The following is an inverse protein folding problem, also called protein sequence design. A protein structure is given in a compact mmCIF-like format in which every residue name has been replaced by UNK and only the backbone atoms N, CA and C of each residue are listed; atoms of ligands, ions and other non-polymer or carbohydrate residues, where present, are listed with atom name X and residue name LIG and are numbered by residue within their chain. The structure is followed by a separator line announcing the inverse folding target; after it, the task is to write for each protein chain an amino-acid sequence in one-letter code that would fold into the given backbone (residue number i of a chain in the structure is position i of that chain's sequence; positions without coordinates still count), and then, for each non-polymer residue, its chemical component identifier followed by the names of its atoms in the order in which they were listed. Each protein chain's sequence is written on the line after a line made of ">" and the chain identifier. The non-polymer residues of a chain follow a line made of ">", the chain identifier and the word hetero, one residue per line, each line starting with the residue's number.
data_IF_979977721248
#
_entry.id   IF_979977721248
#
_cell.length_a   1.000
_cell.length_b   1.000
_cell.length_c   1.000
_cell.angle_alpha   90.00
_cell.angle_beta   90.00
_cell.angle_gamma   90.00
#
_symmetry.space_group_name_H-M   'P 1'
#
loop_
_entity.id
_entity.type
_entity.pdbx_description
1 polymer ?
#
# COMPACT_ATOMS: atom_id res chain seq x y z
N UNK A 1 -25.23 -13.04 -5.83
CA UNK A 1 -24.59 -12.62 -6.48
C UNK A 1 -24.05 -11.45 -5.94
N UNK A 2 -22.85 -10.52 -6.08
CA UNK A 2 -22.57 -9.50 -5.42
C UNK A 2 -23.45 -7.86 -6.09
N UNK A 3 -23.97 -7.38 -5.00
CA UNK A 3 -24.35 -6.33 -5.65
C UNK A 3 -23.91 -4.86 -5.80
N UNK A 4 -23.30 -4.47 -6.50
CA UNK A 4 -22.48 -3.76 -7.50
C UNK A 4 -23.05 -2.39 -7.24
N UNK A 5 -22.53 -1.29 -6.41
CA UNK A 5 -22.73 0.48 -6.64
C UNK A 5 -21.24 1.05 -7.12
N UNK A 6 -21.60 1.69 -8.65
CA UNK A 6 -20.73 2.54 -8.57
C UNK A 6 -20.93 4.20 -9.16
N UNK A 7 -19.80 4.67 -8.41
CA UNK A 7 -19.79 6.25 -7.70
C UNK A 7 -18.76 6.64 -8.52
N UNK A 8 -19.07 8.00 -9.63
CA UNK A 8 -18.27 8.38 -10.13
C UNK A 8 -19.02 9.73 -10.13
N UNK A 9 -18.38 11.10 -10.69
CA UNK A 9 -19.02 12.10 -11.09
C UNK A 9 -18.81 12.24 -12.84
N UNK A 10 -18.30 11.58 -13.74
CA UNK A 10 -18.15 11.48 -14.89
C UNK A 10 -19.19 10.25 -15.31
N UNK A 11 -20.40 11.17 -16.05
CA UNK A 11 -21.06 9.60 -16.72
C UNK A 11 -20.98 8.84 -17.84
N UNK A 12 -19.47 9.42 -18.46
CA UNK A 12 -19.24 8.34 -19.33
C UNK A 12 -18.58 6.84 -18.54
N UNK A 13 -17.66 7.55 -17.79
CA UNK A 13 -17.09 6.26 -16.50
C UNK A 13 -17.61 5.67 -16.11
N UNK A 14 -18.61 5.96 -15.47
CA UNK A 14 -19.62 4.92 -14.61
C UNK A 14 -20.22 4.48 -15.94
N UNK A 15 -20.98 4.68 -16.91
CA UNK A 15 -21.69 3.78 -18.30
C UNK A 15 -20.51 2.53 -18.65
N UNK A 16 -19.42 2.97 -19.16
CA UNK A 16 -18.10 2.65 -19.44
C UNK A 16 -18.05 1.10 -19.01
N UNK A 17 -17.87 1.22 -17.61
CA UNK A 17 -17.79 0.54 -16.62
C UNK A 17 -18.71 -0.22 -16.15
N UNK A 18 -19.68 0.04 -16.04
CA UNK A 18 -21.14 -0.76 -16.11
C UNK A 18 -21.40 -1.50 -17.66
N UNK A 19 -21.08 -0.94 -18.60
CA UNK A 19 -21.84 -1.45 -20.11
C UNK A 19 -20.35 -2.69 -20.43
N UNK A 20 -18.60 -2.14 -19.94
CA UNK A 20 -18.10 -2.77 -20.82
C UNK A 20 -17.29 -4.11 -20.18
N UNK A 21 -17.74 -4.10 -18.98
CA UNK A 21 -16.54 -4.83 -17.52
C UNK A 21 -17.72 -6.35 -17.51
N UNK A 22 -17.51 -7.47 -17.79
CA UNK A 22 -18.43 -9.04 -17.84
C UNK A 22 -18.85 -9.46 -16.94
N UNK A 23 -19.65 -8.47 -15.97
CA UNK A 23 -20.23 -8.30 -14.44
C UNK A 23 -20.47 -9.70 -14.17
N UNK A 24 -21.25 -10.35 -15.20
CA UNK A 24 -22.31 -11.53 -14.71
C UNK A 24 -21.19 -13.06 -14.56
N UNK A 25 -20.33 -12.58 -15.44
CA UNK A 25 -19.46 -13.88 -15.28
C UNK A 25 -18.65 -14.09 -14.09
N UNK A 26 -18.39 -13.49 -13.36
CA UNK A 26 -18.12 -12.96 -12.27
C UNK A 26 -18.83 -13.28 -11.21
N UNK A 27 -20.07 -13.64 -11.05
CA UNK A 27 -20.76 -13.31 -9.64
C UNK A 27 -21.28 -12.17 -9.54
N UNK A 28 -21.57 -11.05 -10.06
CA UNK A 28 -21.11 -9.69 -10.18
C UNK A 28 -23.20 -9.33 -10.67
N UNK A 29 -23.69 -8.07 -9.94
CA UNK A 29 -24.56 -7.21 -10.70
C UNK A 29 -24.66 -5.91 -10.20
N UNK A 30 -24.69 -4.67 -11.21
CA UNK A 30 -24.12 -3.35 -11.06
C UNK A 30 -25.51 -3.16 -10.86
N UNK A 31 -26.08 -2.91 -9.78
CA UNK A 31 -27.41 -2.31 -9.10
C UNK A 31 -27.74 -0.59 -9.29
N UNK A 32 -26.88 0.14 -9.36
CA UNK A 32 -26.82 1.25 -9.24
C UNK A 32 -25.74 2.21 -9.25
N UNK A 33 -26.22 3.47 -9.93
CA UNK A 33 -24.95 4.62 -9.92
C UNK A 33 -25.12 5.75 -9.34
N UNK A 34 -24.21 6.28 -8.77
CA UNK A 34 -24.11 7.71 -7.91
C UNK A 34 -23.39 8.51 -8.85
N UNK A 35 -23.76 10.19 -8.40
CA UNK A 35 -22.48 10.89 -9.25
C UNK A 35 -21.65 11.49 -8.27
N UNK A 36 -22.19 11.20 -6.94
CA UNK A 36 -21.12 11.69 -5.44
C UNK A 36 -21.30 11.23 -4.80
N UNK A 37 -20.16 11.05 -3.37
CA UNK A 37 -20.58 10.79 -2.76
C UNK A 37 -22.23 10.75 -1.48
N UNK A 38 -22.58 11.82 -1.75
CA UNK A 38 -23.86 12.35 -1.00
C UNK A 38 -25.12 11.43 -1.61
N UNK A 39 -25.05 11.32 -3.52
CA UNK A 39 -26.30 10.17 -3.59
C UNK A 39 -26.01 8.86 -3.56
N UNK A 40 -24.63 8.50 -3.53
CA UNK A 40 -24.27 7.39 -3.31
C UNK A 40 -24.68 7.05 -1.46
N UNK A 41 -24.87 7.21 -0.67
CA UNK A 41 -25.38 7.25 0.83
C UNK A 41 -26.66 7.09 0.71
N UNK A 42 -26.99 7.87 -0.16
CA UNK A 42 -28.56 7.66 -0.27
C UNK A 42 -29.00 6.73 -0.51
N UNK A 43 -28.53 6.21 -1.46
CA UNK A 43 -29.19 5.01 -2.24
C UNK A 43 -28.31 3.36 -1.66
N UNK A 44 -27.23 3.76 -0.42
CA UNK A 44 -27.00 2.41 0.11
C UNK A 44 -28.68 2.57 1.48
N UNK A 45 -29.11 3.41 1.92
CA UNK A 45 -30.20 3.73 2.56
C UNK A 45 -31.42 2.84 2.25
N UNK A 46 -31.32 3.11 0.69
CA UNK A 46 -32.90 2.33 0.17
C UNK A 46 -32.18 0.84 -0.05
N UNK A 47 -31.17 0.58 -0.49
CA UNK A 47 -30.61 -0.78 -1.43
C UNK A 47 -29.70 -1.40 -0.88
N UNK A 48 -30.01 -2.60 -0.83
CA UNK A 48 -28.26 -3.74 -0.40
C UNK A 48 -27.57 -3.60 -1.15
N UNK A 49 -26.18 -3.33 -0.97
CA UNK A 49 -24.83 -3.11 -2.00
C UNK A 49 -24.09 -4.33 -1.11
N UNK A 50 -23.28 -4.72 -1.43
CA UNK A 50 -22.31 -5.52 -1.29
C UNK A 50 -20.93 -4.98 -1.95
N UNK A 51 -20.87 -4.63 -2.73
CA UNK A 51 -19.29 -3.91 -3.27
C UNK A 51 -19.38 -2.42 -3.97
N UNK A 52 -19.23 -1.47 -3.38
CA UNK A 52 -19.36 -0.07 -4.14
C UNK A 52 -17.44 0.48 -5.03
N UNK A 53 -17.84 1.02 -5.92
CA UNK A 53 -16.61 1.42 -6.88
C UNK A 53 -16.83 2.91 -6.40
N UNK A 54 -15.98 3.44 -5.68
CA UNK A 54 -16.09 5.02 -5.96
C UNK A 54 -14.77 5.57 -6.21
N UNK A 55 -15.32 6.46 -7.29
CA UNK A 55 -13.72 7.42 -7.52
C UNK A 55 -13.61 8.32 -5.94
N UNK A 56 -12.23 8.95 -6.26
CA UNK A 56 -11.79 9.75 -5.06
C UNK A 56 -11.72 11.23 -4.99
N UNK A 57 -12.09 11.82 -6.04
CA UNK A 57 -12.44 13.14 -6.30
C UNK A 57 -13.30 13.72 -7.00
N UNK A 58 -14.40 13.90 -6.43
CA UNK A 58 -15.93 14.22 -6.52
C UNK A 58 -16.17 15.09 -6.15
N UNK A 59 -17.77 16.10 -6.85
CA UNK A 59 -17.76 17.20 -6.14
C UNK A 59 -18.94 16.90 -5.25
N UNK A 60 -19.02 17.57 -4.23
CA UNK A 60 -20.24 17.71 -3.03
C UNK A 60 -19.60 17.21 -1.95
N UNK A 61 -19.29 15.80 -2.16
CA UNK A 61 -18.88 14.57 -1.26
C UNK A 61 -17.84 14.04 -2.13
N UNK A 62 -16.63 13.91 -1.37
CA UNK A 62 -15.44 13.04 -2.04
C UNK A 62 -15.52 12.16 -2.22
N UNK A 63 -14.79 10.91 -2.49
CA UNK A 63 -14.63 9.51 -2.21
C UNK A 63 -14.14 9.48 -1.10
N UNK A 64 -13.23 9.94 -0.55
CA UNK A 64 -12.83 9.79 0.89
C UNK A 64 -13.78 10.02 1.59
N UNK A 65 -14.62 11.31 2.08
CA UNK A 65 -15.43 11.12 3.05
C UNK A 65 -16.86 10.53 3.05
N UNK A 66 -17.15 10.41 1.50
CA UNK A 66 -18.44 8.69 1.61
C UNK A 66 -17.73 7.24 1.98
N UNK A 67 -16.22 7.28 1.92
CA UNK A 67 -15.83 5.59 2.56
C UNK A 67 -15.39 5.98 4.33
N UNK A 68 -15.58 7.44 4.36
CA UNK A 68 -15.55 7.66 5.83
C UNK A 68 -17.25 6.99 6.39
N UNK A 69 -17.91 7.76 5.38
CA UNK A 69 -19.71 8.14 6.23
C UNK A 69 -19.53 6.66 6.29
N UNK A 70 -19.62 5.55 5.10
CA UNK A 70 -19.89 4.29 4.80
C UNK A 70 -19.24 3.48 6.07
N UNK A 71 -18.61 3.00 5.67
CA UNK A 71 -17.60 2.72 6.70
C UNK A 71 -18.24 2.60 8.57
N UNK A 72 -18.34 3.61 8.82
CA UNK A 72 -19.46 4.15 9.83
C UNK A 72 -20.83 3.14 9.99
N UNK A 73 -21.61 3.10 8.60
CA UNK A 73 -23.16 2.86 8.27
C UNK A 73 -22.78 1.62 8.43
N UNK A 74 -21.88 1.59 7.53
CA UNK A 74 -22.33 -0.11 6.64
C UNK A 74 -20.69 -0.75 6.71
N UNK A 75 -20.10 -1.58 7.87
CA UNK A 75 -18.87 -2.03 7.78
C UNK A 75 -18.56 -2.86 7.47
N UNK A 76 -19.29 -3.81 6.70
CA UNK A 76 -19.75 -5.20 5.65
C UNK A 76 -19.40 -4.78 4.13
N UNK A 77 -19.71 -3.08 4.00
CA UNK A 77 -19.49 -3.21 2.48
C UNK A 77 -18.61 -2.78 2.35
N UNK A 78 -18.26 -3.39 1.22
CA UNK A 78 -16.67 -3.92 0.45
C UNK A 78 -16.32 -2.37 -0.82
N UNK A 79 -14.87 -2.18 -0.64
CA UNK A 79 -15.03 -0.60 -1.39
C UNK A 79 -13.82 -0.84 -1.75
N UNK A 80 -13.67 -0.65 -3.15
CA UNK A 80 -13.10 -0.44 -4.39
C UNK A 80 -12.68 1.11 -5.15
N UNK A 81 -11.76 1.53 -4.63
CA UNK A 81 -11.25 2.98 -5.37
C UNK A 81 -11.01 2.84 -7.01
N UNK A 82 -11.44 3.65 -7.49
CA UNK A 82 -11.34 3.94 -8.81
C UNK A 82 -11.00 5.82 -9.23
N UNK A 83 -9.61 5.36 -9.27
CA UNK A 83 -8.42 7.14 -9.62
C UNK A 83 -8.01 6.67 -10.64
N UNK A 84 -8.25 8.14 -11.21
CA UNK A 84 -7.38 8.95 -12.45
C UNK A 84 -5.91 9.05 -11.74
N UNK A 85 -6.02 9.50 -10.28
CA UNK A 85 -4.42 10.14 -10.06
C UNK A 85 -3.87 9.11 -9.06
N UNK A 86 -2.65 8.87 -9.36
CA UNK A 86 -1.46 8.37 -8.99
C UNK A 86 -1.15 9.03 -7.37
N UNK A 87 -2.36 10.16 -7.14
CA UNK A 87 -1.65 11.10 -5.48
C UNK A 87 -1.71 10.11 -4.64
N UNK A 88 -0.71 9.89 -3.82
CA UNK A 88 -0.31 8.92 -3.13
C UNK A 88 -1.15 9.01 -1.37
N UNK A 89 -1.38 10.29 -1.34
CA UNK A 89 -2.36 10.79 -0.03
C UNK A 89 -2.95 10.51 -0.33
N UNK A 90 -4.18 10.23 -1.27
CA UNK A 90 -5.43 9.81 -1.29
C UNK A 90 -5.73 8.34 -1.59
N UNK A 91 -4.98 7.36 -1.92
CA UNK A 91 -4.32 6.30 -1.82
C UNK A 91 -4.17 5.15 -0.92
N UNK A 92 -3.64 6.04 0.34
CA UNK A 92 -2.86 6.02 1.38
C UNK A 92 -4.49 5.82 2.55
N UNK A 93 -4.84 6.98 2.27
CA UNK A 93 -6.02 7.19 2.88
C UNK A 93 -7.24 6.02 2.59
N UNK A 94 -7.73 5.83 1.80
CA UNK A 94 -8.26 4.87 1.06
C UNK A 94 -8.47 3.93 1.32
N UNK A 95 -6.59 3.23 1.68
CA UNK A 95 -6.42 1.66 2.22
C UNK A 95 -6.57 1.64 3.62
N UNK A 96 -6.49 2.90 4.12
CA UNK A 96 -6.46 3.14 5.96
C UNK A 96 -7.62 3.63 6.29
N UNK A 97 -8.75 3.87 5.32
CA UNK A 97 -10.58 3.69 5.40
C UNK A 97 -10.81 1.76 4.82
N UNK A 98 -9.85 0.98 4.76
CA UNK A 98 -10.57 -0.36 4.20
C UNK A 98 -10.77 -0.44 3.16
N UNK A 99 -10.70 0.43 2.06
CA UNK A 99 -10.23 -0.57 0.72
C UNK A 99 -9.78 -1.50 0.86
N UNK A 100 -10.36 -2.53 -0.14
CA UNK A 100 -10.04 -3.70 -0.49
C UNK A 100 -8.99 -3.49 -1.46
N UNK A 101 -8.97 -2.88 -2.61
CA UNK A 101 -8.62 -2.80 -3.58
C UNK A 101 -8.60 -1.31 -4.11
N UNK A 102 -7.79 -0.97 -4.93
CA UNK A 102 -7.54 0.28 -5.63
C UNK A 102 -7.25 0.13 -7.57
N UNK A 103 -7.75 0.62 -8.05
CA UNK A 103 -8.07 0.44 -9.53
C UNK A 103 -7.38 1.94 -10.28
N UNK A 104 -6.20 1.81 -11.31
CA UNK A 104 -5.93 2.84 -11.67
C UNK A 104 -6.97 3.10 -13.22
N UNK A 105 -8.21 4.48 -13.19
CA UNK A 105 -8.70 4.27 -14.02
C UNK A 105 -7.74 3.92 -15.66
N UNK A 106 -6.87 4.91 -16.03
CA UNK A 106 -6.02 5.21 -17.05
C UNK A 106 -5.24 2.97 -17.30
N UNK A 107 -5.57 2.26 -16.25
CA UNK A 107 -5.13 0.62 -16.28
C UNK A 107 -6.43 0.13 -16.94
N UNK A 108 -7.64 0.56 -16.52
CA UNK A 108 -8.86 -0.20 -17.46
C UNK A 108 -8.38 -0.45 -18.53
N UNK A 109 -8.24 1.12 -19.16
CA UNK A 109 -7.43 0.68 -20.83
C UNK A 109 -7.17 0.00 -21.55
N UNK A 110 -5.99 -0.28 -20.48
CA UNK A 110 -4.46 -1.18 -20.31
C UNK A 110 -4.64 -2.90 -20.01
N UNK A 111 -5.43 -3.08 -18.93
CA UNK A 111 -5.74 -4.19 -18.01
C UNK A 111 -6.79 -4.98 -18.96
N UNK A 112 -6.86 -6.45 -19.34
CA UNK A 112 -8.30 -7.06 -19.40
C UNK A 112 -9.19 -7.43 -18.09
N UNK A 113 -10.41 -6.66 -18.37
CA UNK A 113 -11.43 -6.30 -17.34
C UNK A 113 -12.03 -7.49 -16.55
N UNK A 114 -11.10 -8.46 -17.04
CA UNK A 114 -11.27 -9.84 -16.50
C UNK A 114 -10.73 -10.23 -15.00
N UNK A 115 -9.15 -9.60 -15.53
CA UNK A 115 -8.33 -9.53 -14.65
C UNK A 115 -9.04 -8.75 -13.09
N UNK A 116 -9.14 -7.19 -13.46
CA UNK A 116 -9.50 -6.63 -12.53
C UNK A 116 -10.78 -7.21 -11.95
N UNK A 117 -12.17 -7.76 -11.97
CA UNK A 117 -12.79 -8.51 -11.49
C UNK A 117 -12.67 -9.71 -10.78
N UNK A 118 -11.82 -10.83 -11.11
CA UNK A 118 -11.26 -11.89 -10.58
C UNK A 118 -10.45 -11.51 -9.60
N UNK A 119 -9.58 -10.21 -9.08
CA UNK A 119 -8.89 -9.86 -8.33
C UNK A 119 -9.98 -9.41 -6.99
N UNK A 120 -10.82 -8.41 -7.35
CA UNK A 120 -11.71 -8.32 -6.75
C UNK A 120 -12.85 -9.13 -6.18
N UNK A 121 -13.37 -10.30 -7.09
CA UNK A 121 -14.22 -11.37 -7.07
C UNK A 121 -13.15 -12.43 -5.48
N UNK A 122 -11.95 -12.52 -6.19
CA UNK A 122 -11.01 -13.62 -5.03
C UNK A 122 -10.98 -12.63 -3.48
N UNK A 123 -10.57 -11.40 -3.82
CA UNK A 123 -10.83 -10.75 -2.71
C UNK A 123 -11.74 -10.56 -1.50
N UNK A 124 -13.09 -10.53 -1.93
CA UNK A 124 -14.58 -10.37 -1.44
C UNK A 124 -14.84 -11.94 -1.11
N UNK A 125 -14.27 -12.84 -1.81
CA UNK A 125 -14.27 -14.44 -1.28
C UNK A 125 -13.53 -14.86 -0.49
N UNK A 126 -12.16 -14.06 -0.33
CA UNK A 126 -11.76 -14.86 1.12
C UNK A 126 -11.92 -13.63 2.49
N UNK A 127 -12.30 -12.69 1.95
CA UNK A 127 -13.36 -11.62 3.02
C UNK A 127 -14.53 -12.50 3.81
N UNK A 128 -15.54 -13.04 2.79
CA UNK A 128 -16.45 -13.53 2.65
C UNK A 128 -17.00 -15.01 3.46
N UNK A 129 -15.38 -15.30 2.79
CA UNK A 129 -15.57 -17.29 3.28
C UNK A 129 -14.87 -17.63 4.77
N UNK A 130 -14.01 -16.66 5.57
CA UNK A 130 -14.20 -16.43 6.44
C UNK A 130 -15.02 -16.13 7.38
N UNK A 131 -16.03 -16.07 7.03
CA UNK A 131 -17.73 -15.71 7.98
C UNK A 131 -18.52 -16.59 7.71
N UNK A 132 -18.28 -17.78 6.19
CA UNK A 132 -19.61 -18.40 6.34
C UNK A 132 -19.31 -20.08 6.58
N UNK A 133 -17.98 -20.30 7.12
CA UNK A 133 -17.72 -21.66 7.71
C UNK A 133 -17.49 -21.87 9.15
N UNK A 134 -18.13 -21.02 9.98
CA UNK A 134 -18.48 -21.67 11.35
C UNK A 134 -19.43 -22.60 11.26
N UNK A 135 -18.79 -23.71 11.61
CA UNK A 135 -20.29 -24.58 12.26
C UNK A 135 -20.30 -24.00 14.02
N UNK A 136 -21.88 -24.01 13.91
CA UNK A 136 -22.07 -23.40 14.80
C UNK A 136 -21.37 -24.24 16.66
N UNK A 137 -19.98 -24.13 16.23
CA UNK A 137 -19.10 -24.57 17.45
C UNK A 137 -19.85 -23.64 18.72
N UNK A 138 -20.27 -24.12 19.37
CA UNK A 138 -21.79 -23.63 20.63
C UNK A 138 -20.40 -22.93 21.80
N UNK A 139 -21.01 -22.44 22.62
CA UNK A 139 -20.46 -21.68 23.82
C UNK A 139 -19.50 -22.80 24.90
N UNK A 140 -19.03 -23.63 24.25
CA UNK A 140 -18.45 -24.75 24.81
C UNK A 140 -17.29 -24.06 25.03
N UNK A 141 -16.78 -23.75 26.30
CA UNK A 141 -15.46 -23.57 26.65
C UNK A 141 -14.61 -24.59 26.92
N UNK A 142 -13.09 -24.10 26.24
CA UNK A 142 -11.97 -24.96 25.53
C UNK A 142 -11.49 -25.62 26.93
N UNK A 143 -11.20 -26.79 27.34
CA UNK A 143 -10.61 -28.07 28.19
C UNK A 143 -9.32 -27.38 27.86
N UNK A 144 -8.88 -27.87 26.85
CA UNK A 144 -7.32 -28.18 26.40
C UNK A 144 -6.27 -26.96 27.32
N UNK A 145 -4.62 -27.40 27.18
CA UNK A 145 -4.03 -26.49 27.67
C UNK A 145 -3.32 -25.73 27.12
N UNK A 146 -3.52 -26.62 25.67
CA UNK A 146 -2.69 -25.57 23.69
C UNK A 146 -3.73 -25.76 22.78
N UNK A 147 -3.67 -24.91 21.88
CA UNK A 147 -3.98 -24.86 20.35
C UNK A 147 -3.00 -25.05 19.77
N UNK A 148 -2.75 -25.99 18.41
CA UNK A 148 -1.83 -25.39 18.04
C UNK A 148 -2.31 -25.17 16.44
N UNK A 149 -1.77 -23.94 15.84
CA UNK A 149 -2.38 -23.50 14.46
C UNK A 149 -1.50 -23.48 13.31
N UNK A 150 -1.46 -24.23 12.52
CA UNK A 150 -0.96 -24.77 10.78
C UNK A 150 -1.25 -23.25 9.68
N UNK A 151 -0.73 -22.04 9.74
CA UNK A 151 -1.04 -21.41 8.84
C UNK A 151 -0.28 -21.30 7.95
N UNK A 152 -1.01 -20.37 6.81
CA UNK A 152 -0.41 -20.27 5.19
C UNK A 152 0.07 -19.00 4.98
N UNK A 153 0.43 -18.36 4.83
CA UNK A 153 1.20 -17.15 5.00
C UNK A 153 0.64 -16.61 3.55
N UNK A 154 0.73 -17.59 2.42
CA UNK A 154 0.70 -17.79 0.75
C UNK A 154 -0.90 -17.65 0.91
N UNK A 155 -1.78 -16.84 0.67
CA UNK A 155 -3.37 -16.52 0.71
C UNK A 155 -3.60 -17.04 -1.10
N UNK A 156 -2.64 -16.78 -1.97
CA UNK A 156 -3.30 -16.92 -3.16
C UNK A 156 -2.79 -18.06 -4.32
N UNK A 157 -2.22 -19.13 -3.59
CA UNK A 157 -1.60 -20.30 -4.03
C UNK A 157 -3.44 -20.82 -3.64
N UNK A 158 -3.84 -21.71 -4.59
CA UNK A 158 -4.99 -22.26 -5.10
C UNK A 158 -4.65 -23.52 -4.83
N UNK A 159 -4.19 -23.95 -4.02
CA UNK A 159 -3.27 -25.68 -3.56
C UNK A 159 -3.96 -25.41 -2.18
N UNK A 160 -5.37 -26.30 -2.43
CA UNK A 160 -5.58 -27.30 -0.94
C UNK A 160 -4.34 -27.99 0.22
N UNK A 161 -4.18 -27.97 0.83
CA UNK A 161 -2.88 -28.41 1.16
C UNK A 161 -3.70 -29.86 1.38
N UNK A 162 -3.10 -31.23 1.35
CA UNK A 162 -3.95 -32.16 1.96
C UNK A 162 -2.83 -32.38 3.25
N UNK A 163 -3.47 -31.65 4.68
CA UNK A 163 -2.90 -32.14 5.53
C UNK A 163 -3.34 -33.60 5.94
N UNK A 164 -2.50 -34.16 6.24
CA UNK A 164 -2.76 -35.82 6.32
C UNK A 164 -3.89 -35.78 7.85
N UNK A 165 -5.78 -35.51 7.21
CA UNK A 165 -6.70 -35.33 8.06
C UNK A 165 -6.97 -37.21 9.04
N UNK A 166 -6.31 -37.86 8.74
CA UNK A 166 -6.00 -39.14 9.93
C UNK A 166 -5.67 -38.36 11.61
N UNK A 167 -7.29 -37.59 11.74
CA UNK A 167 -7.23 -37.19 13.24
C UNK A 167 -7.24 -38.64 14.15
N UNK A 168 -6.36 -38.48 15.16
CA UNK A 168 -6.29 -39.41 16.63
C UNK A 168 -8.22 -39.41 16.70
N UNK A 169 -8.26 -40.87 17.59
CA UNK A 169 -9.36 -40.77 17.75
C UNK A 169 -9.94 -39.61 18.93
N UNK A 170 -9.01 -38.12 19.33
CA UNK A 170 -9.01 -37.87 20.56
C UNK A 170 -8.53 -36.51 20.11
N UNK A 171 -8.13 -36.12 18.82
CA UNK A 171 -8.15 -34.15 18.02
C UNK A 171 -9.10 -33.84 17.84
N UNK A 172 -9.18 -32.78 18.18
CA UNK A 172 -10.47 -32.09 17.71
C UNK A 172 -9.91 -30.86 16.89
N UNK A 173 -10.36 -31.01 15.51
CA UNK A 173 -9.72 -30.08 14.42
C UNK A 173 -10.26 -29.69 13.66
N UNK A 174 -10.20 -27.92 13.54
CA UNK A 174 -10.77 -26.92 12.61
C UNK A 174 -10.22 -26.43 12.14
N UNK A 175 -10.78 -25.67 10.57
CA UNK A 175 -10.71 -25.09 9.31
C UNK A 175 -10.93 -23.47 10.65
N UNK A 176 -9.75 -22.85 10.69
CA UNK A 176 -9.88 -20.95 10.74
C UNK A 176 -10.07 -20.44 9.77
N UNK A 177 -9.13 -20.45 8.66
CA UNK A 177 -9.68 -19.98 7.36
C UNK A 177 -8.92 -20.68 6.34
N UNK A 178 -9.39 -20.55 5.02
CA UNK A 178 -8.88 -20.93 3.64
C UNK A 178 -7.03 -21.47 3.86
N UNK A 179 -6.51 -22.54 3.87
CA UNK A 179 -5.68 -22.99 3.67
C UNK A 179 -5.22 -22.65 5.89
N UNK A 180 -5.76 -22.58 6.36
CA UNK A 180 -5.52 -22.82 8.02
C UNK A 180 -6.15 -23.19 8.91
N UNK A 181 -5.27 -24.32 9.73
CA UNK A 181 -6.70 -24.96 10.14
C UNK A 181 -5.53 -24.84 12.05
N UNK A 182 -6.63 -25.21 12.67
CA UNK A 182 -6.08 -25.74 14.50
C UNK A 182 -6.53 -26.30 15.32
N UNK A 183 -5.69 -27.24 15.37
CA UNK A 183 -5.75 -28.95 16.70
C UNK A 183 -5.76 -28.32 17.73
N UNK A 184 -6.34 -29.23 18.75
CA UNK A 184 -6.09 -29.51 20.26
C UNK A 184 -6.06 -30.87 20.14
N UNK A 185 -5.48 -31.44 21.38
CA UNK A 185 -5.52 -32.53 22.18
C UNK A 185 -5.64 -32.98 23.23
N UNK A 186 -6.11 -33.79 24.62
CA UNK A 186 -6.11 -34.06 25.90
C UNK A 186 -4.42 -33.99 26.11
N UNK A 187 -4.52 -33.29 27.37
CA UNK A 187 -3.22 -33.79 27.84
C UNK A 187 -2.71 -34.89 27.80
N UNK A 188 -1.45 -34.92 27.10
CA UNK A 188 -0.69 -35.98 26.70
C UNK A 188 -0.36 -36.59 25.32
N UNK A 189 -1.35 -36.15 24.86
CA UNK A 189 -0.87 -36.00 23.35
C UNK A 189 -0.29 -35.11 23.03
N UNK A 190 0.02 -34.25 23.15
CA UNK A 190 0.86 -32.61 22.92
C UNK A 190 1.66 -32.83 22.31
N UNK A 191 2.70 -33.43 22.61
CA UNK A 191 4.43 -33.53 22.07
C UNK A 191 4.43 -34.63 20.59
N UNK A 192 3.42 -35.41 20.62
CA UNK A 192 3.30 -36.00 19.29
C UNK A 192 2.15 -35.46 18.16
N UNK A 193 1.44 -34.75 18.62
CA UNK A 193 1.05 -33.37 17.80
C UNK A 193 1.54 -32.54 17.10
N UNK A 194 2.94 -32.13 17.98
CA UNK A 194 3.24 -31.27 17.63
C UNK A 194 4.70 -31.85 16.95
N UNK A 195 5.33 -32.75 16.65
CA UNK A 195 5.65 -33.17 16.14
C UNK A 195 5.78 -33.45 14.43
N UNK A 196 4.19 -33.98 14.54
CA UNK A 196 3.49 -34.20 13.37
C UNK A 196 3.05 -32.98 12.52
N UNK A 197 3.08 -31.70 13.05
CA UNK A 197 2.39 -30.64 12.35
C UNK A 197 3.94 -29.80 11.96
N UNK A 198 4.91 -30.03 12.73
CA UNK A 198 6.22 -29.59 12.35
C UNK A 198 6.48 -30.25 11.17
N UNK A 199 6.35 -31.63 10.78
CA UNK A 199 6.58 -32.12 9.94
C UNK A 199 5.89 -31.84 8.68
N UNK A 200 4.71 -31.78 8.94
CA UNK A 200 3.77 -31.59 7.68
C UNK A 200 3.95 -29.42 7.26
N UNK A 201 4.48 -28.57 8.18
CA UNK A 201 5.29 -27.32 8.25
C UNK A 201 6.02 -27.08 7.15
N UNK A 202 6.11 -29.04 6.87
CA UNK A 202 7.75 -28.52 5.44
C UNK A 202 6.92 -28.12 4.24
N UNK A 203 5.76 -28.98 3.42
CA UNK A 203 4.68 -28.94 2.91
C UNK A 203 3.77 -27.87 2.77
N UNK A 204 3.94 -26.98 3.46
CA UNK A 204 2.96 -25.45 3.40
C UNK A 204 4.09 -24.52 3.22
N UNK A 205 3.69 -23.96 2.12
CA UNK A 205 4.62 -22.75 0.76
C UNK A 205 4.44 -21.55 2.15
N UNK A 206 5.41 -21.24 2.85
CA UNK A 206 5.48 -20.00 3.72
C UNK A 206 4.25 -20.07 5.07
N UNK A 207 4.46 -21.62 6.03
CA UNK A 207 3.69 -21.87 6.67
C UNK A 207 4.61 -21.30 7.94
N UNK A 208 3.84 -21.37 8.94
CA UNK A 208 3.92 -20.64 10.21
C UNK A 208 3.02 -21.80 11.05
N UNK A 209 3.74 -22.33 12.47
CA UNK A 209 2.92 -23.24 13.33
C UNK A 209 2.99 -22.57 14.81
N UNK A 210 1.91 -21.93 14.81
CA UNK A 210 1.59 -21.23 15.94
C UNK A 210 0.96 -22.65 16.95
N UNK A 211 1.99 -22.06 18.27
CA UNK A 211 1.88 -22.35 19.77
C UNK A 211 0.76 -22.10 20.73
N UNK A 212 -0.28 -22.08 20.21
CA UNK A 212 -0.89 -20.92 21.53
C UNK A 212 -1.19 -21.86 23.06
N UNK A 213 -0.73 -20.86 23.92
CA UNK A 213 -0.74 -21.12 25.59
C UNK A 213 -2.02 -20.25 25.76
N UNK A 214 -2.53 -20.65 27.07
CA UNK A 214 -3.60 -19.81 28.14
C UNK A 214 -5.05 -19.37 27.15
N UNK A 215 -5.17 -20.98 26.51
CA UNK A 215 -6.25 -20.89 25.84
C UNK A 215 -7.68 -21.31 26.98
N UNK A 216 -7.51 -21.84 28.26
CA UNK A 216 -8.71 -22.21 28.49
C UNK A 216 -9.44 -20.94 29.03
N UNK A 217 -10.96 -21.76 29.26
CA UNK A 217 -11.81 -20.98 29.62
C UNK A 217 -12.54 -19.72 28.35
N UNK A 218 -11.94 -20.16 27.20
CA UNK A 218 -12.00 -19.42 26.29
C UNK A 218 -13.27 -19.82 24.65
N UNK A 219 -13.82 -19.42 24.70
CA UNK A 219 -14.62 -20.44 23.31
C UNK A 219 -13.73 -20.37 21.80
N UNK A 220 -14.09 -21.35 20.94
CA UNK A 220 -13.45 -22.35 19.84
C UNK A 220 -13.10 -20.77 18.80
N UNK A 221 -14.35 -19.88 18.73
CA UNK A 221 -14.79 -18.54 17.99
C UNK A 221 -13.31 -17.74 18.22
N UNK A 222 -13.07 -17.36 20.01
CA UNK A 222 -12.95 -16.43 20.52
C UNK A 222 -11.14 -16.76 19.96
N UNK A 223 -10.35 -18.02 20.12
CA UNK A 223 -9.52 -18.79 20.00
C UNK A 223 -9.66 -18.60 18.01
N UNK A 224 -10.70 -18.74 17.16
CA UNK A 224 -10.21 -18.55 15.76
C UNK A 224 -9.91 -16.97 15.37
N UNK A 225 -10.72 -16.25 16.46
CA UNK A 225 -10.57 -14.84 15.63
C UNK A 225 -9.77 -14.25 15.73
N UNK A 226 -8.97 -15.08 17.00
CA UNK A 226 -7.48 -14.46 17.93
C UNK A 226 -6.36 -14.81 16.96
N UNK A 227 -6.48 -16.02 16.10
CA UNK A 227 -5.25 -16.50 15.29
C UNK A 227 -6.07 -15.67 13.83
N UNK A 228 -6.70 -15.29 13.37
CA UNK A 228 -7.06 -14.58 12.17
C UNK A 228 -6.30 -13.18 12.20
N UNK A 229 -6.58 -12.56 13.74
CA UNK A 229 -6.11 -11.00 14.28
C UNK A 229 -4.81 -11.08 14.67
N UNK A 230 -4.38 -11.87 14.89
CA UNK A 230 -2.64 -12.40 14.85
C UNK A 230 -2.02 -12.83 13.50
N UNK A 231 -2.40 -13.26 12.74
CA UNK A 231 -1.93 -13.56 11.61
C UNK A 231 -1.50 -12.13 10.87
N UNK A 232 -3.00 -11.65 10.92
CA UNK A 232 -2.62 -10.40 10.07
C UNK A 232 -2.32 -9.33 10.36
N UNK A 233 -1.37 -9.54 11.68
CA UNK A 233 -1.00 -7.99 12.53
C UNK A 233 0.30 -8.69 12.91
N UNK A 234 0.40 -8.90 14.36
CA UNK A 234 1.84 -9.32 14.57
C UNK A 234 2.78 -10.76 13.91
N UNK A 235 1.64 -11.41 13.21
CA UNK A 235 2.55 -12.99 12.26
C UNK A 235 3.47 -12.12 11.26
N UNK A 236 2.89 -11.21 10.35
CA UNK A 236 3.50 -10.58 9.65
C UNK A 236 4.78 -9.98 10.03
N UNK A 237 4.99 -9.74 11.14
CA UNK A 237 6.14 -8.98 11.73
C UNK A 237 7.05 -10.33 12.28
N UNK A 238 6.46 -11.26 12.74
CA UNK A 238 7.27 -12.04 13.52
C UNK A 238 8.16 -13.32 12.72
N UNK A 239 7.50 -13.48 11.82
CA UNK A 239 7.12 -14.95 10.60
C UNK A 239 8.70 -14.65 10.33
N UNK A 240 9.73 -15.99 10.50
CA UNK A 240 11.06 -16.13 9.96
C UNK A 240 10.61 -17.58 9.54
N UNK A 241 11.50 -17.74 8.39
CA UNK A 241 11.57 -18.97 7.06
C UNK A 241 12.54 -19.77 8.16
N UNK A 242 13.12 -19.35 8.60
CA UNK A 242 14.17 -20.44 9.05
C UNK A 242 13.86 -20.91 10.49
N UNK A 243 12.85 -20.35 11.32
CA UNK A 243 12.13 -20.17 12.46
C UNK A 243 10.58 -20.14 12.82
N UNK A 244 9.94 -21.20 11.40
CA UNK A 244 8.43 -20.79 11.14
C UNK A 244 7.47 -21.39 12.49
N UNK A 245 7.96 -21.86 13.26
CA UNK A 245 7.54 -21.98 15.18
C UNK A 245 7.33 -21.03 16.24
N UNK A 246 5.93 -20.78 15.81
CA UNK A 246 5.92 -19.56 17.60
C UNK A 246 5.01 -20.11 18.18
N UNK A 247 5.99 -20.20 19.00
CA UNK A 247 4.99 -19.87 20.73
C UNK A 247 4.05 -18.75 21.29
N UNK A 248 3.16 -18.28 21.70
CA UNK A 248 2.27 -17.36 21.61
C UNK A 248 1.51 -17.72 23.08
N UNK A 249 1.12 -16.89 23.94
CA UNK A 249 0.49 -16.33 24.94
C UNK A 249 -0.87 -15.62 24.56
N UNK A 250 -2.28 -16.28 24.64
CA UNK A 250 -3.56 -15.13 24.05
C UNK A 250 -3.80 -14.13 25.52
N UNK A 251 -2.95 -14.52 26.22
CA UNK A 251 -3.01 -13.35 27.68
C UNK A 251 -1.93 -11.86 27.13
N UNK A 252 -0.52 -12.31 26.14
CA UNK A 252 0.10 -11.61 26.11
C UNK A 252 -0.84 -10.69 24.84
N UNK A 253 -1.31 -9.60 25.37
CA UNK A 253 -1.39 -8.00 25.23
C UNK A 253 -0.85 -7.67 23.69
N UNK A 254 -1.62 -8.39 22.20
CA UNK A 254 -0.88 -7.75 21.37
C UNK A 254 -1.41 -6.24 21.78
N UNK A 255 -0.12 -6.07 21.18
CA UNK A 255 0.37 -3.90 21.03
C UNK A 255 -0.47 -3.67 19.46
N UNK A 256 -1.60 -3.78 20.09
CA UNK A 256 -2.30 -3.29 18.41
C UNK A 256 -1.13 -2.33 17.65
N UNK A 257 -1.46 -2.12 16.74
CA UNK A 257 -0.09 -1.46 15.61
C UNK A 257 -1.06 0.10 16.42
N UNK A 258 -0.06 0.82 17.15
CA UNK A 258 -0.48 2.15 17.04
C UNK A 258 -0.39 2.68 15.64
N UNK A 259 -1.48 3.79 15.83
CA UNK A 259 -1.33 4.69 14.57
C UNK A 259 -0.16 5.27 14.83
N UNK A 260 1.21 5.26 13.46
CA UNK A 260 2.16 5.98 13.74
C UNK A 260 1.92 7.49 13.29
N UNK A 261 2.07 8.69 13.92
CA UNK A 261 2.17 10.18 14.13
C UNK A 261 2.68 10.14 12.62
N UNK A 262 2.18 11.24 11.96
CA UNK A 262 2.18 11.87 10.57
C UNK A 262 4.07 12.27 10.59
N UNK A 263 4.59 12.40 11.83
CA UNK A 263 6.33 12.76 12.01
C UNK A 263 6.97 11.07 12.05
N UNK A 264 6.47 10.47 12.34
CA UNK A 264 7.26 9.51 12.67
C UNK A 264 7.41 8.66 10.61
N UNK A 265 6.32 8.90 10.10
CA UNK A 265 6.30 8.66 8.90
C UNK A 265 7.24 9.61 7.98
N UNK A 266 7.20 10.68 8.08
CA UNK A 266 8.25 11.60 7.30
C UNK A 266 9.25 11.82 7.96
N UNK A 267 9.71 11.37 8.90
CA UNK A 267 10.73 10.80 9.43
C UNK A 267 11.33 9.81 8.91
N UNK A 268 10.90 8.64 8.56
CA UNK A 268 11.50 7.42 8.02
C UNK A 268 11.16 7.92 6.63
N UNK A 269 10.57 8.73 6.10
CA UNK A 269 10.66 8.82 4.63
C UNK A 269 11.84 10.13 4.15
N UNK A 270 12.34 11.04 5.47
CA UNK A 270 13.50 11.92 5.03
C UNK A 270 14.93 11.17 4.98
N UNK A 271 14.63 9.89 6.51
CA UNK A 271 15.72 9.12 6.69
C UNK A 271 16.01 8.27 5.28
N UNK A 272 15.62 7.68 4.56
CA UNK A 272 15.25 6.75 3.89
C UNK A 272 15.88 7.54 2.24
N UNK A 273 15.73 8.84 1.82
CA UNK A 273 15.90 9.72 0.89
C UNK A 273 17.29 10.06 1.50
N UNK A 274 17.71 10.73 2.27
CA UNK A 274 18.79 11.22 2.57
C UNK A 274 19.72 10.31 2.91
N UNK A 275 21.05 10.13 1.95
CA UNK A 275 21.47 8.58 1.65
C UNK A 275 22.79 8.88 2.29
N UNK A 276 22.86 8.50 3.61
CA UNK A 276 23.87 8.29 4.37
C UNK A 276 23.85 6.42 4.36
N UNK A 277 22.79 5.93 4.48
CA UNK A 277 22.59 4.56 4.49
C UNK A 277 23.28 3.79 3.18
N UNK A 278 23.47 4.25 2.00
CA UNK A 278 24.03 3.60 0.66
C UNK A 278 25.21 2.99 1.02
N UNK A 279 26.00 3.71 1.84
CA UNK A 279 27.60 3.38 2.63
C UNK A 279 28.15 3.44 3.93
N UNK A 280 26.74 3.15 4.60
CA UNK A 280 27.17 2.98 6.00
C UNK A 280 26.19 1.93 6.43
N UNK A 281 26.57 0.69 6.44
CA UNK A 281 25.57 -0.86 7.13
C UNK A 281 25.25 -0.58 8.25
N UNK A 282 25.30 0.11 9.53
CA UNK A 282 25.18 0.52 10.62
C UNK A 282 23.71 1.05 10.75
N UNK A 283 24.30 2.01 9.65
CA UNK A 283 23.24 3.10 9.66
C UNK A 283 21.63 2.56 8.82
N UNK A 284 22.09 1.84 7.75
CA UNK A 284 20.92 0.96 6.96
C UNK A 284 20.06 0.08 7.95
N UNK A 285 21.22 -0.84 8.86
CA UNK A 285 20.22 -1.78 9.73
C UNK A 285 19.13 -0.82 10.62
N UNK A 286 20.41 -0.08 11.33
CA UNK A 286 19.24 1.13 12.12
C UNK A 286 17.82 1.81 11.49
N UNK A 287 18.03 2.08 10.55
CA UNK A 287 16.88 2.41 9.71
C UNK A 287 15.80 1.55 9.49
N UNK A 288 16.68 -0.25 8.93
CA UNK A 288 15.75 -1.29 8.25
C UNK A 288 15.11 -1.73 9.97
N UNK A 289 15.59 -1.48 11.14
CA UNK A 289 15.02 -1.46 12.48
C UNK A 289 13.73 -0.68 13.03
N UNK A 290 14.11 0.60 12.88
CA UNK A 290 13.44 1.85 12.87
C UNK A 290 11.67 1.41 12.36
N UNK A 291 12.25 1.34 10.82
CA UNK A 291 11.12 0.57 9.84
C UNK A 291 10.29 -0.46 10.61
N UNK A 292 10.66 -1.29 11.20
CA UNK A 292 9.91 -2.73 11.17
C UNK A 292 9.40 -2.20 13.03
N UNK A 293 9.84 -1.52 14.28
CA UNK A 293 9.56 -0.85 15.06
C UNK A 293 8.21 -0.23 14.90
N UNK A 294 7.88 0.27 13.70
CA UNK A 294 6.47 0.94 13.67
C UNK A 294 5.71 0.40 13.89
N UNK A 295 5.69 -1.21 13.37
CA UNK A 295 4.59 -2.30 12.89
C UNK A 295 3.87 -1.87 12.34
N UNK A 296 3.53 -1.04 11.10
CA UNK A 296 2.53 -0.38 10.04
C UNK A 296 1.89 -2.06 9.99
N UNK A 297 0.22 -1.16 9.62
CA UNK A 297 -0.58 -2.02 8.61
C UNK A 297 -0.31 -2.22 7.72
N UNK A 298 -0.67 -3.80 6.88
CA UNK A 298 -0.11 -3.74 5.96
C UNK A 298 -0.33 -2.78 4.72
N UNK A 299 -2.15 -2.22 4.81
CA UNK A 299 -2.09 -0.73 3.29
C UNK A 299 -0.95 0.17 3.66
N UNK A 300 -0.48 0.61 5.27
CA UNK A 300 0.02 1.70 5.80
C UNK A 300 1.48 1.45 4.88
N UNK A 301 2.06 0.09 5.29
CA UNK A 301 3.67 -0.36 5.03
C UNK A 301 3.50 0.04 3.22
N UNK A 302 2.60 -0.69 2.76
CA UNK A 302 2.61 -0.71 1.21
C UNK A 302 2.88 0.51 0.14
N UNK A 303 1.71 1.59 1.20
CA UNK A 303 1.77 3.04 0.80
C UNK A 303 2.99 3.79 1.13
N UNK A 304 3.95 3.52 2.31
CA UNK A 304 5.04 4.33 2.51
C UNK A 304 5.87 3.85 1.58
N UNK A 305 6.18 2.01 1.06
CA UNK A 305 7.12 1.68 0.04
C UNK A 305 6.97 2.21 -1.58
N UNK A 306 5.68 2.21 -1.70
CA UNK A 306 5.02 2.86 -2.53
C UNK A 306 5.91 4.55 -2.61
N UNK A 307 5.57 5.00 -1.92
CA UNK A 307 6.59 6.85 -1.98
C UNK A 307 7.88 6.58 -1.84
N UNK A 308 8.74 5.61 -1.72
CA UNK A 308 9.71 6.13 -1.55
C UNK A 308 10.28 5.15 -2.75
N UNK A 309 9.94 4.04 -3.19
CA UNK A 309 9.92 3.90 -4.92
C UNK A 309 9.61 4.81 -5.97
N UNK A 310 8.56 5.87 -5.70
CA UNK A 310 7.83 6.36 -6.73
C UNK A 310 9.16 7.88 -6.03
N UNK A 311 9.50 7.95 -5.58
CA UNK A 311 10.70 8.76 -5.09
C UNK A 311 12.17 8.87 -5.78
N UNK A 312 13.02 7.56 -5.32
CA UNK A 312 13.29 7.02 -5.70
C UNK A 312 14.08 7.24 -7.32
N UNK A 313 12.34 6.26 -7.81
CA UNK A 313 12.98 6.12 -9.46
C UNK A 313 12.25 8.08 -9.68
N UNK A 314 11.93 8.50 -9.41
CA UNK A 314 11.95 10.26 -9.83
C UNK A 314 13.58 10.59 -10.16
N UNK A 315 14.51 10.04 -8.66
CA UNK A 315 15.86 10.77 -8.52
C UNK A 315 16.58 9.78 -9.55
N UNK A 316 16.44 8.52 -9.80
CA UNK A 316 17.24 7.63 -10.85
C UNK A 316 16.89 7.25 -11.99
N UNK A 317 15.85 7.57 -12.16
CA UNK A 317 15.06 6.99 -13.64
C UNK A 317 15.96 7.19 -14.84
N UNK A 318 17.15 8.55 -15.15
CA UNK A 318 18.05 8.07 -16.03
C UNK A 318 19.57 7.90 -15.88
N UNK A 319 19.15 7.18 -14.54
CA UNK A 319 20.34 6.67 -14.20
C UNK A 319 20.81 5.48 -14.90
N UNK A 320 21.81 4.68 -14.63
CA UNK A 320 22.26 3.63 -15.04
C UNK A 320 21.25 2.16 -13.84
N UNK A 321 20.78 2.52 -13.30
CA UNK A 321 19.74 1.92 -11.96
C UNK A 321 18.83 1.38 -12.79
N UNK A 322 18.28 2.07 -13.66
CA UNK A 322 16.68 1.74 -14.37
C UNK A 322 16.10 1.56 -13.20
N UNK A 323 14.49 1.30 -13.72
CA UNK A 323 13.54 1.73 -12.67
C UNK A 323 13.05 0.35 -11.45
N UNK A 324 13.25 0.98 -10.06
CA UNK A 324 13.06 0.14 -9.22
C UNK A 324 11.43 -0.55 -9.39
N UNK A 325 11.62 -1.65 -9.56
CA UNK A 325 10.29 -2.13 -9.43
C UNK A 325 9.29 -2.40 -8.35
N UNK A 326 7.83 -2.09 -8.25
CA UNK A 326 7.47 -2.38 -6.91
C UNK A 326 7.00 -3.84 -6.86
N UNK A 327 6.86 -4.44 -5.91
CA UNK A 327 6.35 -5.19 -5.18
C UNK A 327 4.58 -5.32 -4.93
N UNK A 328 3.53 -5.71 -5.69
CA UNK A 328 2.48 -5.10 -5.41
C UNK A 328 1.58 -6.01 -3.78
N UNK A 329 2.26 -6.67 -2.99
CA UNK A 329 2.05 -7.34 -2.08
C UNK A 329 3.24 -8.02 -1.71
N UNK A 330 3.27 -7.95 0.22
CA UNK A 330 4.28 -8.64 0.74
C UNK A 330 3.27 -9.55 1.75
N UNK A 331 4.17 -11.08 1.93
CA UNK A 331 3.01 -12.23 2.95
C UNK A 331 3.53 -11.98 4.79
N UNK A 332 5.37 -11.25 5.17
CA UNK A 332 5.96 -11.27 6.39
C UNK A 332 6.82 -9.88 6.07
N UNK A 333 6.92 -9.14 6.68
CA UNK A 333 8.31 -8.35 7.09
C UNK A 333 9.30 -9.06 6.68
N UNK A 334 9.24 -10.39 6.75
CA UNK A 334 11.07 -10.87 6.02
C UNK A 334 11.05 -10.72 4.84
N UNK A 335 9.88 -11.06 4.01
CA UNK A 335 10.06 -10.36 1.90
C UNK A 335 10.18 -8.58 2.00
N UNK A 336 9.57 -7.88 3.27
CA UNK A 336 9.79 -6.68 3.07
C UNK A 336 11.53 -6.57 2.95
N UNK A 337 12.17 -7.13 3.95
CA UNK A 337 13.59 -6.97 4.34
C UNK A 337 14.36 -7.54 3.23
N UNK A 338 14.05 -8.82 2.25
CA UNK A 338 15.04 -9.26 1.53
C UNK A 338 14.64 -8.05 0.36
N UNK A 339 13.20 -7.29 -0.08
CA UNK A 339 13.22 -6.29 -0.75
C UNK A 339 14.08 -4.88 -0.80
N UNK A 340 13.99 -4.59 0.59
CA UNK A 340 14.35 -3.30 0.67
C UNK A 340 16.02 -3.78 0.48
N UNK A 341 16.90 -5.22 1.11
CA UNK A 341 18.20 -5.04 0.94
C UNK A 341 18.51 -5.27 -0.82
N UNK A 342 17.56 -6.07 -1.80
CA UNK A 342 18.12 -5.78 -2.72
C UNK A 342 17.91 -4.71 -3.62
N UNK A 343 17.29 -3.79 -3.53
CA UNK A 343 16.52 -2.59 -3.41
C UNK A 343 18.13 -1.28 -3.21
N UNK A 344 18.19 -1.27 -1.98
CA UNK A 344 19.82 -1.12 -1.33
C UNK A 344 21.04 -1.45 -2.47
N UNK A 345 21.15 -2.79 -2.58
CA UNK A 345 21.86 -3.41 -3.43
C UNK A 345 22.47 -2.74 -4.64
N UNK A 346 21.24 -2.62 -5.31
CA UNK A 346 21.05 -1.91 -6.28
C UNK A 346 21.28 -0.93 -6.62
N UNK A 347 20.83 -0.22 -5.70
CA UNK A 347 21.31 1.59 -5.55
C UNK A 347 22.65 1.75 -5.53
N UNK A 348 23.46 1.39 -4.26
CA UNK A 348 24.50 1.34 -4.05
C UNK A 348 25.67 1.28 -5.32
N UNK A 349 25.47 0.27 -6.03
CA UNK A 349 26.19 -0.26 -7.55
C UNK A 349 26.12 0.81 -8.45
N UNK A 350 24.67 1.41 -8.47
CA UNK A 350 24.69 2.78 -9.27
C UNK A 350 25.56 4.16 -8.50
N UNK A 351 25.31 3.93 -7.03
CA UNK A 351 26.01 4.95 -6.59
C UNK A 351 27.66 5.26 -6.74
N UNK A 352 28.08 3.61 -6.93
CA UNK A 352 29.54 3.45 -6.97
C UNK A 352 29.62 3.37 -8.50
N UNK A 353 28.83 3.73 -9.46
CA UNK A 353 29.27 3.83 -11.05
C UNK A 353 29.73 5.91 -11.04
N UNK A 354 28.95 6.62 -10.12
CA UNK A 354 29.28 7.58 -10.01
C UNK A 354 30.75 8.68 -9.50
N UNK A 355 31.40 8.96 -10.33
CA UNK A 355 32.92 9.43 -9.79
C UNK A 355 32.94 10.54 -8.84
N UNK A 356 32.12 10.51 -8.54
CA UNK A 356 31.87 11.57 -7.23
C UNK A 356 32.17 11.03 -5.78
N UNK A 357 32.73 11.74 -4.77
CA UNK A 357 32.64 11.28 -3.38
C UNK A 357 31.06 11.66 -3.01
N UNK A 358 31.24 10.89 -1.60
CA UNK A 358 29.47 10.96 -0.95
C UNK A 358 29.61 12.03 -0.67
N UNK A 359 29.75 12.97 0.21
CA UNK A 359 29.44 14.30 0.54
C UNK A 359 29.08 15.05 -0.20
N UNK A 360 29.59 14.76 -2.26
CA UNK A 360 28.87 15.54 -2.70
C UNK A 360 27.60 14.81 -3.02
N UNK A 361 27.48 13.66 -3.64
CA UNK A 361 25.82 13.08 -4.11
C UNK A 361 25.76 13.12 -2.88
N UNK A 362 25.14 13.33 -1.51
CA UNK A 362 24.41 13.54 -0.60
C UNK A 362 23.88 15.23 -0.56
N UNK A 363 25.42 16.00 -0.86
CA UNK A 363 25.52 17.64 -1.14
C UNK A 363 23.79 17.72 -2.16
N UNK A 364 24.22 16.82 -3.50
CA UNK A 364 23.34 17.23 -4.48
C UNK A 364 21.73 17.13 -4.49
N UNK A 365 21.79 15.42 -3.74
CA UNK A 365 20.92 14.91 -3.39
C UNK A 365 19.84 15.83 -2.52
N UNK A 366 20.46 16.76 -1.08
CA UNK A 366 20.24 17.35 -0.34
C UNK A 366 19.01 19.06 -0.77
N UNK A 367 20.13 19.11 -1.38
CA UNK A 367 19.76 20.53 -2.88
C UNK A 367 18.44 20.03 -3.62
N UNK A 368 18.26 18.81 -3.97
CA UNK A 368 17.10 18.08 -4.68
C UNK A 368 15.80 18.34 -3.51
N UNK A 369 15.73 18.13 -2.03
CA UNK A 369 14.74 17.69 -1.39
C UNK A 369 14.39 18.88 -0.82
N UNK A 370 15.24 20.34 -0.96
CA UNK A 370 15.06 21.60 -0.71
C UNK A 370 14.21 22.06 -1.30
N UNK A 371 14.54 21.82 -2.99
CA UNK A 371 14.05 22.53 -3.99
C UNK A 371 12.42 21.79 -4.04
N UNK A 372 12.41 20.23 -4.03
CA UNK A 372 11.11 19.85 -3.94
C UNK A 372 10.41 20.55 -2.84
N UNK A 373 10.28 20.75 -1.75
CA UNK A 373 9.55 21.24 -0.29
C UNK A 373 8.89 22.97 -0.45
N UNK A 374 10.19 23.24 -1.58
CA UNK A 374 10.44 24.65 -1.14
C UNK A 374 10.06 25.89 -2.54
N UNK A 375 8.95 25.13 -3.74
CA UNK A 375 9.24 25.20 -4.45
C UNK A 375 8.83 26.97 -4.94
N UNK A 376 8.01 27.58 -4.41
CA UNK A 376 7.82 28.66 -4.48
C UNK A 376 9.11 29.90 -4.07
N UNK A 377 10.41 29.01 -3.60
CA UNK A 377 11.62 29.90 -3.39
C UNK A 377 12.66 29.94 -4.78
N UNK A 378 13.36 31.15 -5.24
CA UNK A 378 13.68 31.39 -6.23
C UNK A 378 15.39 30.20 -6.03
N UNK A 379 15.26 29.10 -5.81
CA UNK A 379 16.59 28.43 -5.74
C UNK A 379 17.70 28.69 -7.43
N UNK A 380 19.03 29.15 -6.87
CA UNK A 380 20.19 29.17 -7.56
C UNK A 380 20.95 28.36 -7.81
N UNK A 381 21.80 27.94 -8.80
CA UNK A 381 23.10 26.74 -8.78
C UNK A 381 24.31 28.15 -7.51
N UNK A 382 23.79 28.95 -7.57
CA UNK A 382 25.35 29.36 -7.15
C UNK A 382 25.06 29.52 -5.65
N UNK A 383 23.41 30.18 -5.09
CA UNK A 383 23.14 29.82 -3.87
C UNK A 383 23.43 28.23 -3.00
N UNK A 384 22.94 27.33 -4.04
CA UNK A 384 22.98 25.81 -3.35
C UNK A 384 24.26 25.84 -2.97
N UNK A 385 25.70 26.01 -4.32
CA UNK A 385 26.77 26.08 -4.46
C UNK A 385 27.11 26.61 -3.19
N UNK A 386 27.01 27.70 -2.54
CA UNK A 386 27.59 28.41 -1.35
C UNK A 386 27.74 27.29 -0.25
N UNK A 387 26.10 26.84 -0.14
CA UNK A 387 25.96 26.36 0.89
C UNK A 387 26.98 24.41 1.21
N UNK A 388 27.05 24.43 -0.03
CA UNK A 388 27.89 23.30 -0.32
C UNK A 388 29.82 23.68 -0.14
N UNK A 389 29.83 24.56 0.16
CA UNK A 389 30.98 25.77 -0.43
C UNK A 389 32.15 24.92 -1.23
N UNK A 390 31.18 24.85 -2.45
CA UNK A 390 31.92 24.34 -3.94
C UNK A 390 31.77 25.29 -4.94
N UNK A 391 32.43 25.33 -6.17
CA UNK A 391 32.26 26.13 -7.11
C UNK A 391 30.86 25.93 -8.13
N UNK A 392 30.11 26.82 -8.53
CA UNK A 392 29.01 26.82 -9.16
C UNK A 392 29.19 26.08 -10.11
N UNK A 393 30.29 26.06 -11.04
CA UNK A 393 31.14 25.12 -12.48
C UNK A 393 30.81 23.59 -11.69
N UNK A 394 31.50 23.82 -11.12
CA UNK A 394 31.83 22.01 -10.36
C UNK A 394 29.96 21.55 -9.98
N UNK A 395 29.45 22.15 -8.79
CA UNK A 395 27.84 21.96 -8.66
C UNK A 395 27.53 21.59 -10.16
N UNK A 396 27.20 22.05 -10.61
CA UNK A 396 26.16 22.27 -11.73
C UNK A 396 26.71 21.19 -12.61
N UNK A 397 28.14 20.96 -13.04
CA UNK A 397 28.67 19.17 -13.41
C UNK A 397 28.35 18.31 -12.34
N UNK A 398 28.88 18.23 -11.35
CA UNK A 398 28.07 17.17 -10.64
C UNK A 398 26.28 16.80 -10.63
N UNK A 399 25.26 18.15 -10.31
CA UNK A 399 24.07 17.91 -10.61
C UNK A 399 23.54 17.48 -11.80
N UNK A 400 24.12 17.74 -13.30
CA UNK A 400 23.78 17.08 -14.11
C UNK A 400 24.63 15.31 -14.16
N UNK A 401 25.34 15.29 -13.83
CA UNK A 401 26.06 13.71 -14.03
C UNK A 401 25.52 13.11 -13.12
N UNK A 402 24.85 13.87 -12.06
CA UNK A 402 24.09 12.56 -10.67
C UNK A 402 22.17 12.59 -11.05
N UNK A 403 22.13 13.76 -11.75
CA UNK A 403 20.68 13.94 -11.93
C UNK A 403 20.02 13.60 -13.25
N UNK A 404 21.21 13.44 -14.52
CA UNK A 404 20.69 13.31 -15.68
C UNK A 404 20.19 14.53 -16.71
N UNK A 405 20.10 15.45 -16.30
CA UNK A 405 19.48 17.29 -15.99
C UNK A 405 19.72 18.35 -15.40
N UNK A 406 20.36 19.19 -15.92
CA UNK A 406 21.39 20.38 -15.69
C UNK A 406 20.22 20.69 -14.54
N UNK A 407 20.52 21.96 -13.74
CA UNK A 407 20.17 22.09 -12.57
C UNK A 407 18.82 22.80 -13.11
N UNK A 408 18.68 23.88 -13.62
CA UNK A 408 17.98 25.12 -14.77
C UNK A 408 16.52 24.12 -14.95
N UNK A 409 16.77 23.13 -15.39
CA UNK A 409 15.92 21.80 -16.30
C UNK A 409 15.42 21.00 -15.18
N UNK A 410 16.07 20.57 -14.44
CA UNK A 410 15.42 19.77 -13.13
C UNK A 410 14.44 20.68 -12.48
N UNK A 411 15.02 22.02 -12.07
CA UNK A 411 14.07 22.93 -11.30
C UNK A 411 12.74 23.43 -12.30
N UNK A 412 12.94 23.38 -13.15
CA UNK A 412 11.78 23.80 -14.59
C UNK A 412 10.73 22.61 -14.75
N UNK A 413 11.40 21.26 -14.45
CA UNK A 413 10.39 20.21 -14.32
C UNK A 413 9.83 20.03 -13.50
N UNK A 414 10.47 19.88 -11.99
CA UNK A 414 9.55 19.78 -10.96
C UNK A 414 8.44 20.81 -10.22
N UNK A 415 8.78 22.07 -10.98
CA UNK A 415 7.57 22.84 -10.84
C UNK A 415 6.71 22.69 -11.66
N UNK A 416 7.02 22.27 -13.10
CA UNK A 416 5.95 21.89 -14.10
C UNK A 416 5.25 20.59 -13.38
N UNK A 417 5.71 19.38 -12.70
CA UNK A 417 4.97 18.64 -12.20
C UNK A 417 4.01 18.96 -11.31
N UNK A 418 4.49 19.78 -9.64
CA UNK A 418 3.93 20.20 -8.97
C UNK A 418 2.62 21.55 -9.55
N UNK A 419 2.54 22.20 -10.50
CA UNK A 419 1.72 22.53 -11.32
C UNK A 419 0.52 22.16 -11.65
N UNK A 420 0.66 20.72 -12.45
CA UNK A 420 -0.37 19.77 -13.11
C UNK A 420 -0.46 19.35 -12.00
N UNK A 421 -0.08 19.15 -10.79
CA UNK A 421 -0.85 18.52 -9.86
C UNK A 421 -1.99 19.58 -8.83
N UNK A 422 -1.52 20.94 -9.23
CA UNK A 422 -2.46 21.51 -8.60
C UNK A 422 -3.50 22.06 -9.56
N UNK A 423 -3.40 22.09 -10.87
CA UNK A 423 -3.99 22.46 -12.15
C UNK A 423 -5.09 21.04 -11.91
N UNK A 424 -5.06 20.37 -11.59
CA UNK A 424 -5.86 18.86 -11.49
C UNK A 424 -6.81 18.69 -10.46
N UNK A 425 -6.45 19.27 -9.20
CA UNK A 425 -6.54 18.70 -7.77
C UNK A 425 -7.02 19.90 -7.11
N UNK A 426 -6.98 21.22 -7.48
CA UNK A 426 -7.46 22.46 -7.04
C UNK A 426 -8.06 23.41 -8.15
N UNK A 427 -9.24 24.30 -7.45
CA UNK A 427 -9.79 25.45 -8.46
C UNK A 427 -9.05 26.53 -8.12
N UNK A 428 -7.53 27.05 -7.58
CA UNK A 428 -6.84 27.93 -7.54
C UNK A 428 -6.90 28.56 -8.99
N UNK A 429 -6.71 29.77 -9.09
CA UNK A 429 -6.02 30.62 -10.31
C UNK A 429 -4.85 30.70 -10.51
N UNK A 430 -5.09 30.49 -12.12
CA UNK A 430 -3.69 30.02 -12.79
C UNK A 430 -2.64 30.82 -12.26
N UNK A 431 -2.40 32.61 -11.73
CA UNK A 431 -2.29 32.92 -11.06
C UNK A 431 -1.49 32.87 -9.49
N UNK A 432 -2.58 32.19 -9.30
CA UNK A 432 -1.64 31.43 -7.23
C UNK A 432 -1.11 30.10 -7.59
N UNK A 433 -1.52 29.43 -8.81
CA UNK A 433 -0.59 28.45 -9.23
C UNK A 433 0.86 28.62 -9.53
N UNK A 434 1.17 29.43 -10.65
CA UNK A 434 2.16 30.22 -10.78
C UNK A 434 2.81 30.48 -9.88
N UNK A 435 2.36 31.44 -9.09
CA UNK A 435 3.33 32.05 -7.66
C UNK A 435 3.82 30.59 -6.76
N UNK A 436 2.50 29.95 -6.43
CA UNK A 436 2.73 29.27 -6.12
C UNK A 436 4.20 27.63 -5.98
N UNK A 437 4.54 27.74 -7.32
CA UNK A 437 5.59 26.57 -8.02
C UNK A 437 6.42 28.23 -8.19
N UNK A 438 6.55 29.02 -8.05
CA UNK A 438 7.83 29.91 -7.74
C UNK A 438 7.81 30.70 -9.17
N UNK A 439 7.23 30.79 -10.18
CA UNK A 439 6.76 32.06 -11.12
C UNK A 439 6.04 33.10 -10.60
N UNK A 440 6.75 34.28 -10.57
CA UNK A 440 6.19 35.63 -10.58
C UNK A 440 5.77 36.38 -11.51
N UNK A 441 5.17 35.41 -12.69
CA UNK A 441 4.21 36.54 -14.10
C UNK A 441 3.85 35.27 -14.38
N UNK A 442 2.22 35.26 -14.94
CA UNK A 442 1.61 34.27 -15.01
C UNK A 442 1.79 33.71 -16.41
N UNK A 443 1.86 34.97 -16.78
CA UNK A 443 2.08 34.67 -18.51
C UNK A 443 3.69 34.10 -19.10
N UNK A 444 4.64 34.32 -18.19
CA UNK A 444 5.50 33.98 -18.47
C UNK A 444 5.61 32.41 -17.98
N UNK A 445 5.05 32.03 -17.09
CA UNK A 445 4.56 30.56 -16.41
C UNK A 445 3.89 29.60 -17.49
N UNK A 446 2.59 30.45 -17.95
CA UNK A 446 1.67 29.69 -19.05
C UNK A 446 2.47 29.21 -20.39
N UNK A 447 3.51 30.21 -20.83
CA UNK A 447 4.06 30.09 -21.99
C UNK A 447 5.16 28.93 -21.76
N UNK A 448 5.97 28.76 -20.50
CA UNK A 448 6.58 27.89 -20.13
C UNK A 448 5.92 26.23 -20.06
N UNK A 449 4.61 26.36 -19.55
CA UNK A 449 3.78 25.30 -19.31
C UNK A 449 3.08 24.78 -20.86
N UNK A 450 3.09 25.54 -21.35
CA UNK A 450 2.61 24.99 -23.01
C UNK A 450 3.80 24.36 -23.62
N UNK A 451 5.10 25.08 -23.49
CA UNK A 451 6.51 24.68 -24.53
C UNK A 451 6.59 22.91 -23.69
N UNK A 452 6.31 22.49 -22.13
CA UNK A 452 6.90 21.28 -21.89
C UNK A 452 5.40 20.37 -22.25
N UNK A 453 4.21 20.88 -21.92
CA UNK A 453 3.07 19.95 -22.14
C UNK A 453 2.09 20.19 -23.41
N UNK A 454 2.38 21.10 -24.08
CA UNK A 454 1.96 21.09 -25.64
C UNK A 454 0.42 21.85 -25.57
N UNK A 455 -0.19 22.37 -24.06
CA UNK A 455 -0.98 23.39 -23.70
C UNK A 455 -1.21 24.21 -22.88
N UNK A 456 -2.07 24.87 -22.48
CA UNK A 456 -2.20 26.39 -21.65
C UNK A 456 -2.67 25.47 -20.46
N UNK A 457 -2.20 26.12 -19.17
CA UNK A 457 -2.69 25.42 -18.12
C UNK A 457 -3.97 25.52 -17.91
N UNK A 458 -4.99 26.36 -18.36
CA UNK A 458 -6.87 26.30 -18.15
C UNK A 458 -7.19 25.34 -19.13
N UNK A 459 -6.35 25.04 -20.86
CA UNK A 459 -6.42 23.67 -21.63
C UNK A 459 -6.99 22.78 -20.42
N UNK A 460 -5.27 22.56 -19.69
CA UNK A 460 -4.24 21.03 -19.72
C UNK A 460 -5.80 20.84 -17.93
N UNK A 461 -5.99 22.07 -17.71
CA UNK A 461 -7.37 21.75 -15.92
C UNK A 461 -8.06 21.51 -17.04
N UNK A 462 -9.14 21.44 -18.38
CA UNK A 462 -10.14 21.42 -19.05
C UNK A 462 -9.99 20.23 -19.23
N UNK A 463 -8.71 19.89 -19.82
CA UNK A 463 -8.60 18.72 -20.63
C UNK A 463 -8.43 17.44 -19.34
N UNK A 464 -8.06 17.64 -17.71
CA UNK A 464 -8.10 16.66 -16.96
C UNK A 464 -9.22 16.99 -16.93
N UNK A 465 -10.30 18.01 -16.48
CA UNK A 465 -11.49 17.26 -16.09
C UNK A 465 -12.66 17.15 -17.31
N UNK A 466 -12.61 17.20 -18.34
CA UNK A 466 -13.39 16.15 -19.75
C UNK A 466 -13.15 14.99 -19.04
N UNK A 467 -11.73 14.46 -18.88
CA UNK A 467 -11.56 13.18 -18.56
C UNK A 467 -11.62 12.72 -17.02
N UNK A 468 -12.37 13.37 -16.68
CA UNK A 468 -12.87 13.21 -15.29
C UNK A 468 -14.82 13.22 -15.31
#
# INVERSE_FOLDING_TARGET
>A
MIKVLIVDDDKLVRKGISSAMPWNEFGMEVVGEASNGAKALDFLESNSVDLMLTDLAMPVMSGIELMRAARQIYPELHIVVLTLHQDFDYIQEALRLGAIDYIAKVQLEKEQFEHVLNRIHTRIGELTNTRRKLPQLGEINVHYRKVYALVSLDRKSGQIWPIGLESGSDEVQFEVERNSWMWAVPQGGEDQLFDRLKGDLDQVPQGALLVLSDVQERTWSQIQNWIINYTETSLFYAYEPQDPVIAVSMNEVDTAPTEPRDEDMDHIKRSWFLSPWTHNDNYYNQLVEEFRSLRLQKGQLMGLLYSLVMEWNHLFAETTLGRISMIHSFQSWYEVEQWIKLTFESIRKADEQVSYSQEMIDGVKKAVMIMQNDLDQAFTASGLSQQLNISRSYFSQCFKDIMGKTFNDYSRYIRMEKSKEYLLNTNNTIFWIAERVGYTDEKYFSRIFRELTGVLPSEYRQLGRADK
#
